data_IF_176385112066
#
_entry.id   IF_176385112066
#
_cell.length_a   1.000
_cell.length_b   1.000
_cell.length_c   1.000
_cell.angle_alpha   90.00
_cell.angle_beta   90.00
_cell.angle_gamma   90.00
#
_symmetry.space_group_name_H-M   'P 1'
#
loop_
_entity.id
_entity.type
_entity.pdbx_description
1 polymer ?
#
# COMPACT_ATOMS: atom_id res chain seq x y z
N UNK A 1 46.03 7.36 -6.30
CA UNK A 1 44.76 7.05 -6.93
C UNK A 1 43.27 6.90 -5.82
N UNK A 2 43.36 6.70 -5.14
CA UNK A 2 42.33 6.76 -4.07
C UNK A 2 42.06 8.29 -3.41
N UNK A 3 42.56 9.38 -3.26
CA UNK A 3 42.45 10.57 -2.64
C UNK A 3 42.67 11.39 -4.39
N UNK A 4 42.23 10.96 -5.33
CA UNK A 4 42.21 12.04 -6.61
C UNK A 4 40.98 11.39 -7.14
N UNK A 5 40.37 10.30 -6.51
CA UNK A 5 39.23 9.67 -6.79
C UNK A 5 38.25 10.61 -5.46
N UNK A 6 38.49 10.53 -4.32
CA UNK A 6 38.25 11.31 -3.35
C UNK A 6 37.71 12.70 -3.48
N UNK A 7 38.55 13.66 -3.76
CA UNK A 7 38.63 14.70 -4.49
C UNK A 7 37.47 15.04 -5.45
N UNK A 8 37.48 13.99 -6.31
CA UNK A 8 36.67 14.21 -7.94
C UNK A 8 35.16 13.85 -6.90
N UNK A 9 34.71 13.00 -6.37
CA UNK A 9 33.30 12.63 -6.18
C UNK A 9 33.00 13.15 -4.49
N UNK A 10 33.81 14.24 -4.24
CA UNK A 10 33.78 14.71 -2.80
C UNK A 10 32.50 15.24 -2.87
N UNK A 11 32.04 15.97 -3.39
CA UNK A 11 30.46 16.50 -3.60
C UNK A 11 29.24 15.46 -2.91
N UNK A 12 29.57 14.14 -4.23
CA UNK A 12 28.35 13.08 -4.49
C UNK A 12 28.73 12.40 -2.66
N UNK A 13 30.04 12.09 -2.21
CA UNK A 13 30.00 11.62 -1.09
C UNK A 13 29.44 12.25 0.21
N UNK A 14 29.45 13.49 -0.07
CA UNK A 14 29.09 14.30 1.31
C UNK A 14 27.13 14.09 1.16
N UNK A 15 27.01 14.33 -0.07
CA UNK A 15 25.62 14.22 -0.47
C UNK A 15 24.51 12.63 0.23
N UNK A 16 25.71 12.06 0.21
CA UNK A 16 25.42 10.32 0.79
C UNK A 16 25.39 10.52 1.86
N UNK A 17 26.55 10.77 2.88
CA UNK A 17 26.86 10.99 3.78
C UNK A 17 25.30 11.67 4.58
N UNK A 18 24.96 12.79 4.09
CA UNK A 18 23.70 13.43 4.38
C UNK A 18 22.93 12.59 4.14
N UNK A 19 22.61 11.83 3.31
CA UNK A 19 20.89 11.27 3.98
C UNK A 19 21.57 10.13 4.32
N UNK A 20 22.62 9.40 4.99
CA UNK A 20 23.11 8.10 5.69
C UNK A 20 22.89 8.53 7.51
N UNK A 21 22.94 9.70 7.52
CA UNK A 21 23.02 10.64 8.80
C UNK A 21 21.36 10.37 9.26
N UNK A 22 20.24 10.51 8.69
CA UNK A 22 18.80 10.54 8.80
C UNK A 22 18.71 9.30 9.21
N UNK A 23 18.11 9.13 10.00
CA UNK A 23 17.04 7.87 10.22
C UNK A 23 16.19 7.28 10.21
N UNK A 24 16.10 6.38 9.00
CA UNK A 24 14.24 6.17 8.22
C UNK A 24 13.40 4.81 8.99
N UNK A 25 14.01 4.42 9.82
CA UNK A 25 13.45 3.23 10.73
C UNK A 25 12.62 3.98 11.38
N UNK A 26 11.83 3.99 11.41
CA UNK A 26 10.96 5.34 11.52
C UNK A 26 9.55 5.18 12.48
N UNK A 27 8.30 5.09 12.81
CA UNK A 27 7.05 4.98 13.10
C UNK A 27 6.00 5.37 11.79
N UNK A 28 6.30 6.54 11.04
CA UNK A 28 5.84 6.21 9.52
C UNK A 28 5.69 5.08 8.91
N UNK A 29 6.71 4.43 8.37
CA UNK A 29 6.54 2.65 7.66
C UNK A 29 6.45 2.12 8.66
N UNK A 30 6.41 2.33 10.09
CA UNK A 30 5.64 1.49 10.70
C UNK A 30 4.13 0.64 10.62
N UNK A 31 3.73 2.17 10.15
CA UNK A 31 2.00 2.60 10.57
C UNK A 31 1.77 2.03 8.64
N UNK A 32 2.48 2.31 7.96
CA UNK A 32 2.41 1.56 6.60
C UNK A 32 2.29 0.30 6.51
N UNK A 33 3.32 -0.48 7.32
CA UNK A 33 3.49 -1.96 7.73
C UNK A 33 2.17 -2.16 8.32
N UNK A 34 1.72 -1.67 8.97
CA UNK A 34 0.60 -1.78 10.12
C UNK A 34 -0.91 -1.87 9.67
N UNK A 35 -0.47 -0.84 8.24
CA UNK A 35 -1.94 -0.50 7.58
C UNK A 35 -2.08 -1.95 6.44
N UNK A 36 -1.28 -1.72 5.54
CA UNK A 36 -0.81 -3.74 4.87
C UNK A 36 -1.23 -4.55 5.39
N UNK A 37 -1.02 -4.67 6.52
CA UNK A 37 -0.96 -5.70 7.54
C UNK A 37 -3.01 -5.99 7.66
N UNK A 38 -3.37 -4.85 8.02
CA UNK A 38 -4.81 -4.99 8.47
C UNK A 38 -5.43 -5.13 6.65
N UNK A 39 -5.01 -4.74 5.86
CA UNK A 39 -5.67 -4.59 4.46
C UNK A 39 -5.71 -6.93 4.32
N UNK A 40 -5.23 -7.63 4.43
CA UNK A 40 -5.25 -9.04 4.55
C UNK A 40 -5.80 -9.28 5.51
N UNK A 41 -5.75 -9.14 6.88
CA UNK A 41 -6.03 -9.28 7.99
C UNK A 41 -7.80 -9.38 7.88
N UNK A 42 -8.51 -8.02 7.62
CA UNK A 42 -9.78 -7.67 7.05
C UNK A 42 -10.17 -9.07 5.95
N UNK A 43 -10.00 -9.27 5.19
CA UNK A 43 -10.05 -9.76 4.23
C UNK A 43 -10.20 -11.34 4.96
N UNK A 44 -9.52 -11.66 5.86
CA UNK A 44 -9.69 -12.82 6.47
C UNK A 44 -10.46 -13.18 7.13
N UNK A 45 -10.57 -11.85 8.34
CA UNK A 45 -11.44 -12.08 9.21
C UNK A 45 -13.00 -12.25 9.17
N UNK A 46 -13.64 -11.19 8.09
CA UNK A 46 -14.59 -11.03 7.87
C UNK A 46 -15.36 -11.61 6.73
N UNK A 47 -14.14 -12.86 6.00
CA UNK A 47 -14.93 -13.82 4.81
C UNK A 47 -14.43 -15.18 4.96
N UNK A 48 -15.59 -16.09 4.79
CA UNK A 48 -15.19 -17.51 5.33
C UNK A 48 -14.24 -17.83 4.36
N UNK A 49 -14.07 -19.14 4.51
CA UNK A 49 -12.85 -19.61 3.61
C UNK A 49 -13.42 -20.14 2.16
N UNK A 50 -14.49 -20.37 1.99
CA UNK A 50 -15.36 -20.90 0.91
C UNK A 50 -15.47 -19.61 0.11
N UNK A 51 -15.74 -18.44 0.34
CA UNK A 51 -15.98 -16.91 -0.32
C UNK A 51 -14.61 -16.66 -1.05
N UNK A 52 -13.59 -16.57 0.03
CA UNK A 52 -11.72 -16.60 -0.23
C UNK A 52 -11.38 -17.53 -1.48
N UNK A 53 -11.26 -18.85 -0.68
CA UNK A 53 -10.92 -20.02 -2.31
C UNK A 53 -12.12 -20.84 -2.57
N UNK A 54 -12.39 -20.75 -3.93
CA UNK A 54 -13.75 -21.26 -4.36
C UNK A 54 -13.36 -22.19 -5.03
N UNK A 55 -13.52 -23.81 -4.45
CA UNK A 55 -12.78 -24.83 -5.12
C UNK A 55 -12.44 -25.72 -6.63
N UNK A 56 -13.34 -24.66 -7.15
CA UNK A 56 -12.51 -24.81 -9.21
C UNK A 56 -11.49 -23.78 -9.01
N UNK A 57 -11.77 -22.53 -8.26
CA UNK A 57 -10.19 -21.89 -8.65
C UNK A 57 -8.78 -22.45 -7.65
N UNK A 58 -9.33 -22.76 -6.25
CA UNK A 58 -8.18 -22.99 -5.69
C UNK A 58 -7.47 -24.51 -6.93
N UNK A 59 -8.36 -25.47 -7.24
CA UNK A 59 -7.55 -25.98 -7.84
C UNK A 59 -6.84 -25.95 -9.07
N UNK A 60 -7.57 -25.14 -9.73
CA UNK A 60 -6.78 -24.55 -11.05
C UNK A 60 -5.44 -23.66 -10.57
N UNK A 61 -5.37 -23.01 -9.60
CA UNK A 61 -4.29 -21.93 -8.88
C UNK A 61 -3.48 -23.18 -8.42
N UNK A 62 -3.90 -24.25 -7.62
CA UNK A 62 -2.65 -24.73 -7.41
C UNK A 62 -1.78 -25.74 -8.21
N UNK A 63 -2.46 -26.19 -9.42
CA UNK A 63 -1.44 -26.70 -10.32
C UNK A 63 -0.95 -25.46 -11.54
N UNK A 64 -1.29 -24.32 -11.67
CA UNK A 64 -0.59 -23.51 -12.51
C UNK A 64 0.90 -22.54 -11.27
N UNK A 65 0.92 -22.97 -10.14
CA UNK A 65 2.22 -22.09 -9.36
C UNK A 65 3.25 -22.88 -8.70
N UNK A 66 3.66 -23.11 -9.87
CA UNK A 66 5.48 -23.66 -9.74
C UNK A 66 6.09 -23.63 -8.04
N UNK A 67 5.07 -22.48 -7.03
CA UNK A 67 5.19 -22.42 -5.80
C UNK A 67 4.34 -22.64 -5.30
N UNK A 68 3.40 -23.97 -5.63
CA UNK A 68 2.26 -24.23 -4.51
C UNK A 68 2.67 -24.92 -3.32
N UNK A 69 3.95 -25.59 -3.11
CA UNK A 69 4.58 -25.95 -1.75
C UNK A 69 5.07 -24.61 -1.38
N UNK A 70 4.94 -23.78 -1.45
CA UNK A 70 5.52 -22.66 -0.31
C UNK A 70 4.51 -21.59 -0.51
N UNK A 71 3.19 -21.30 -1.01
CA UNK A 71 1.76 -21.14 -0.51
C UNK A 71 1.23 -21.25 1.00
N UNK A 72 1.17 -19.95 1.84
CA UNK A 72 0.44 -20.70 2.78
C UNK A 72 -0.68 -21.43 2.72
N UNK A 73 -1.37 -21.18 1.86
CA UNK A 73 -3.40 -21.37 1.66
C UNK A 73 -3.09 -22.52 1.12
N UNK A 74 -1.94 -23.15 0.36
CA UNK A 74 -1.96 -24.84 -0.20
C UNK A 74 -1.16 -25.37 0.91
N UNK A 75 -0.33 -25.48 1.42
CA UNK A 75 0.17 -26.77 2.32
C UNK A 75 -0.58 -27.41 3.14
N UNK A 76 -1.83 -26.80 3.42
CA UNK A 76 -2.74 -28.27 4.46
C UNK A 76 -3.64 -28.38 3.34
N UNK A 77 -3.27 -28.14 2.20
CA UNK A 77 -4.87 -28.62 1.29
C UNK A 77 -6.08 -27.84 1.53
N UNK A 78 -7.06 -28.40 0.28
CA UNK A 78 -8.38 -27.31 0.87
C UNK A 78 -9.38 -27.81 2.45
N UNK A 79 -9.07 -29.17 2.36
CA UNK A 79 -9.62 -29.02 3.50
C UNK A 79 -9.04 -28.75 5.09
N UNK A 80 -8.45 -28.30 4.48
CA UNK A 80 -7.16 -27.79 5.86
C UNK A 80 -6.75 -25.79 6.07
N UNK A 81 -7.59 -25.15 5.02
CA UNK A 81 -8.02 -23.74 4.41
C UNK A 81 -7.72 -23.16 5.84
N UNK A 82 -8.79 -23.40 6.83
CA UNK A 82 -8.81 -23.48 8.17
C UNK A 82 -7.49 -22.45 8.98
N UNK A 83 -6.69 -23.44 9.05
CA UNK A 83 -5.38 -23.51 9.50
C UNK A 83 -4.57 -22.43 8.82
N UNK A 84 -4.73 -22.70 7.63
CA UNK A 84 -3.55 -21.61 6.66
C UNK A 84 -4.45 -19.75 7.05
N UNK A 85 -5.13 -20.11 7.55
CA UNK A 85 -5.98 -18.59 7.54
C UNK A 85 -6.11 -18.78 9.23
N UNK A 86 -5.88 -18.96 9.98
CA UNK A 86 -5.58 -19.12 11.23
C UNK A 86 -4.07 -18.30 11.59
N UNK A 87 -3.32 -19.15 10.96
CA UNK A 87 -1.64 -18.46 10.80
C UNK A 87 -1.71 -17.60 10.15
N UNK A 88 -2.09 -17.42 9.24
CA UNK A 88 -1.85 -15.71 8.60
C UNK A 88 -2.45 -14.68 9.54
N UNK A 89 -3.80 -15.47 9.82
CA UNK A 89 -4.16 -14.42 10.97
C UNK A 89 -3.46 -13.43 12.27
N UNK A 90 -2.39 -14.75 13.10
CA UNK A 90 -1.88 -14.34 14.13
C UNK A 90 -0.46 -13.29 13.41
N UNK A 91 0.01 -14.21 12.12
CA UNK A 91 1.21 -13.47 11.89
C UNK A 91 0.88 -11.67 11.42
N UNK A 92 -0.38 -11.93 10.72
CA UNK A 92 -0.88 -10.08 10.83
C UNK A 92 -0.87 -9.33 12.00
N UNK A 93 -1.77 -10.04 12.83
CA UNK A 93 -1.89 -9.23 14.15
C UNK A 93 -0.46 -9.00 15.42
N UNK A 94 0.43 -9.70 14.79
CA UNK A 94 1.67 -9.60 15.50
C UNK A 94 2.46 -8.27 14.37
N UNK A 95 1.79 -8.33 13.32
CA UNK A 95 2.71 -7.33 12.21
C UNK A 95 1.68 -5.72 12.56
N UNK A 96 0.91 -6.14 13.01
CA UNK A 96 -0.20 -4.63 13.51
C UNK A 96 0.50 -4.29 14.81
N UNK A 97 0.48 -5.48 15.82
CA UNK A 97 1.08 -4.84 16.97
C UNK A 97 2.21 -4.24 17.06
N UNK A 98 3.19 -4.34 15.88
CA UNK A 98 4.56 -3.67 15.89
C UNK A 98 5.50 -4.29 16.05
N UNK A 99 5.40 -6.18 16.10
CA UNK A 99 6.68 -6.66 17.37
C UNK A 99 7.46 -7.12 15.90
N UNK A 100 8.74 -7.55 16.46
CA UNK A 100 10.22 -7.58 15.75
C UNK A 100 9.76 -7.73 13.99
N UNK A 101 10.15 -6.36 13.56
CA UNK A 101 9.91 -6.15 12.24
C UNK A 101 10.64 -7.01 11.09
N UNK A 102 12.15 -7.13 11.84
CA UNK A 102 13.07 -7.85 10.93
C UNK A 102 12.43 -9.23 10.70
N UNK A 103 11.51 -10.03 11.17
CA UNK A 103 11.30 -11.65 11.33
C UNK A 103 9.49 -11.22 10.31
N UNK A 104 8.61 -10.67 11.18
CA UNK A 104 7.62 -10.65 10.48
C UNK A 104 7.36 -9.49 9.41
N UNK A 105 8.44 -8.88 8.91
CA UNK A 105 8.39 -7.98 7.58
C UNK A 105 8.34 -9.14 6.59
N UNK A 106 9.14 -10.52 6.45
CA UNK A 106 9.21 -11.40 5.75
C UNK A 106 8.16 -12.34 5.88
N UNK A 107 7.62 -12.58 6.92
CA UNK A 107 6.66 -13.24 7.19
C UNK A 107 4.79 -12.77 6.53
N UNK A 108 5.15 -11.14 7.07
CA UNK A 108 3.67 -10.37 6.26
C UNK A 108 3.59 -10.79 4.63
N UNK A 109 4.97 -10.32 4.08
CA UNK A 109 4.67 -10.75 2.89
C UNK A 109 4.63 -12.03 1.81
N UNK A 110 4.92 -13.06 3.09
CA UNK A 110 5.11 -14.37 2.78
C UNK A 110 3.24 -14.84 2.55
N UNK A 111 2.66 -13.78 3.58
CA UNK A 111 0.87 -14.25 3.64
C UNK A 111 0.41 -13.39 2.61
N UNK A 112 0.72 -12.15 2.37
CA UNK A 112 0.16 -11.21 1.42
C UNK A 112 0.57 -11.51 -0.17
N UNK A 113 1.39 -12.51 -0.24
CA UNK A 113 1.87 -12.71 -1.72
C UNK A 113 0.65 -14.16 -1.74
N UNK A 114 0.58 -15.15 -0.62
CA UNK A 114 0.36 -16.32 -0.80
C UNK A 114 -1.10 -15.92 -0.86
N UNK A 115 -1.81 -15.36 -0.14
CA UNK A 115 -3.24 -14.71 -0.21
C UNK A 115 -3.52 -14.29 -1.33
N UNK A 116 -2.61 -13.38 -2.19
CA UNK A 116 -3.07 -12.94 -3.76
C UNK A 116 -3.10 -13.74 -5.14
N UNK A 117 -2.17 -14.79 -4.50
CA UNK A 117 -2.14 -15.96 -5.99
C UNK A 117 -3.00 -17.06 -5.30
N UNK A 118 -3.70 -17.32 -4.28
CA UNK A 118 -4.30 -18.43 -3.99
C UNK A 118 -5.90 -17.92 -3.55
N UNK A 119 -6.39 -16.63 -3.18
CA UNK A 119 -7.56 -16.04 -3.39
C UNK A 119 -8.36 -15.72 -4.72
N UNK A 120 -9.68 -16.29 -4.67
CA UNK A 120 -10.29 -16.27 -6.31
C UNK A 120 -10.71 -14.74 -6.17
N UNK A 121 -10.97 -13.52 -5.66
CA UNK A 121 -11.50 -12.73 -5.35
C UNK A 121 -10.51 -11.98 -4.93
N UNK A 122 -9.62 -11.25 -5.84
CA UNK A 122 -8.31 -9.90 -5.70
C UNK A 122 -8.74 -9.00 -6.76
N UNK A 123 -8.34 -7.55 -5.76
CA UNK A 123 -8.40 -6.31 -6.14
C UNK A 123 -7.07 -5.74 -6.34
N UNK A 124 -7.48 -4.42 -6.83
CA UNK A 124 -5.63 -3.48 -6.91
C UNK A 124 -5.20 -3.61 -5.22
N UNK A 125 -5.93 -3.71 -4.39
CA UNK A 125 -5.11 -3.11 -3.00
C UNK A 125 -4.46 -4.31 -2.25
N UNK A 126 -5.08 -5.61 -3.43
CA UNK A 126 -3.97 -7.04 -2.74
C UNK A 126 -2.62 -6.73 -3.49
N UNK A 127 -2.96 -6.18 -4.98
CA UNK A 127 -1.51 -6.56 -5.54
C UNK A 127 -0.72 -5.51 -5.07
N UNK A 128 -1.07 -4.40 -4.72
CA UNK A 128 -0.31 -3.11 -4.30
C UNK A 128 0.79 -3.54 -2.70
N UNK A 129 -0.07 -3.59 -1.90
CA UNK A 129 0.02 -4.16 -0.57
C UNK A 129 1.64 -5.35 -0.89
N UNK A 130 1.01 -6.40 -1.64
CA UNK A 130 2.12 -7.40 -2.05
C UNK A 130 3.36 -6.76 -2.84
N UNK A 131 3.14 -5.92 -3.45
CA UNK A 131 4.55 -5.69 -4.50
C UNK A 131 5.26 -4.36 -3.48
N UNK A 132 4.41 -3.62 -2.58
CA UNK A 132 5.32 -2.90 -1.88
C UNK A 132 6.33 -3.69 -0.71
N UNK A 133 5.34 -4.60 -0.23
CA UNK A 133 5.51 -5.24 1.06
C UNK A 133 6.94 -6.30 0.58
N UNK A 134 6.83 -6.78 -0.70
CA UNK A 134 8.51 -7.13 -1.34
C UNK A 134 9.39 -6.29 -1.23
N UNK A 135 9.25 -4.54 -1.54
CA UNK A 135 10.42 -4.06 -1.41
C UNK A 135 10.71 -3.62 0.06
N UNK A 136 10.12 -4.23 0.51
CA UNK A 136 9.61 -3.72 2.33
C UNK A 136 10.77 -4.79 2.90
N UNK A 137 10.90 -5.89 2.42
CA UNK A 137 11.71 -7.26 2.74
C UNK A 137 13.16 -6.53 3.22
N UNK A 138 13.78 -5.65 2.40
CA UNK A 138 15.58 -5.56 2.95
C UNK A 138 15.45 -4.56 3.45
N UNK A 139 14.32 -3.72 3.73
CA UNK A 139 14.41 -2.69 4.85
C UNK A 139 13.83 -3.40 6.20
N UNK A 140 13.33 -4.05 6.21
CA UNK A 140 12.30 -5.22 7.47
C UNK A 140 13.63 -5.69 8.43
N UNK A 141 14.35 -6.38 7.27
CA UNK A 141 15.76 -7.09 7.71
C UNK A 141 16.45 -6.66 8.72
N UNK A 142 16.70 -4.97 7.66
CA UNK A 142 17.93 -3.89 8.58
C UNK A 142 17.10 -3.63 9.94
N UNK A 143 15.79 -3.30 10.03
CA UNK A 143 15.36 -3.38 11.49
C UNK A 143 15.57 -3.95 12.27
N UNK A 144 16.09 -3.80 13.37
CA UNK A 144 16.80 -4.59 14.78
C UNK A 144 15.89 -4.09 15.37
N UNK A 145 14.48 -2.87 15.61
CA UNK A 145 13.59 -2.78 16.81
C UNK A 145 12.73 -3.86 17.00
N UNK A 146 12.96 -4.17 18.82
CA UNK A 146 11.62 -4.87 19.02
C UNK A 146 10.04 -4.37 18.91
N UNK A 147 9.79 -3.16 18.97
CA UNK A 147 8.45 -2.73 18.57
C UNK A 147 8.65 -1.67 17.84
N UNK A 148 7.91 -1.39 16.71
CA UNK A 148 8.13 -0.46 15.75
C UNK A 148 7.75 0.87 16.07
N UNK A 149 6.64 0.92 17.40
CA UNK A 149 5.76 1.96 17.68
C UNK A 149 6.15 2.90 19.39
N UNK A 150 7.07 1.47 19.47
CA UNK A 150 8.20 2.27 21.13
C UNK A 150 9.26 2.15 21.13
N UNK A 151 9.78 1.44 20.42
CA UNK A 151 11.45 1.54 20.33
C UNK A 151 11.89 2.82 19.18
N UNK A 152 13.16 3.27 18.94
CA UNK A 152 13.88 3.95 18.46
C UNK A 152 14.85 3.31 18.19
N UNK A 153 15.53 2.87 16.66
CA UNK A 153 16.49 2.71 16.77
C UNK A 153 17.33 4.43 16.57
N UNK A 154 18.94 4.41 17.48
CA UNK A 154 19.85 5.23 17.36
C UNK A 154 20.61 5.66 15.67
N UNK A 155 20.22 6.66 15.90
CA UNK A 155 21.23 7.10 14.76
C UNK A 155 22.49 6.79 13.86
N UNK A 156 23.35 6.43 15.18
CA UNK A 156 24.74 6.05 15.32
C UNK A 156 24.60 4.73 15.02
N UNK A 157 23.87 3.76 14.88
CA UNK A 157 23.99 2.68 14.49
C UNK A 157 24.89 1.74 13.51
N UNK A 158 24.31 2.72 12.34
CA UNK A 158 25.19 1.98 11.37
C UNK A 158 24.73 2.91 9.82
N UNK A 159 25.49 3.91 9.80
CA UNK A 159 25.36 4.87 8.15
C UNK A 159 25.09 4.02 6.78
N UNK A 160 25.61 2.87 6.41
CA UNK A 160 25.11 2.16 5.75
C UNK A 160 23.77 1.32 5.33
N UNK A 161 23.04 0.93 6.44
CA UNK A 161 21.83 0.46 6.96
C UNK A 161 21.01 1.33 6.49
N UNK A 162 21.29 3.21 6.99
CA UNK A 162 20.21 4.07 6.99
C UNK A 162 20.24 4.83 5.24
N UNK A 163 21.68 4.53 4.86
CA UNK A 163 21.81 4.90 3.10
C UNK A 163 20.53 3.70 1.80
N UNK A 164 20.70 2.87 2.18
CA UNK A 164 20.50 1.49 1.73
C UNK A 164 18.62 2.02 1.97
N UNK A 165 18.51 1.75 2.78
CA UNK A 165 17.01 2.01 3.29
C UNK A 165 16.48 3.50 3.08
N UNK A 166 17.74 4.54 2.55
CA UNK A 166 16.74 5.63 1.58
C UNK A 166 16.35 5.38 0.40
N UNK A 167 17.48 4.39 -0.54
CA UNK A 167 17.73 3.85 -1.88
C UNK A 167 16.18 3.18 -1.85
N UNK A 168 15.89 2.11 -0.93
CA UNK A 168 14.64 1.63 -1.00
C UNK A 168 13.32 2.08 -0.82
N UNK A 169 13.16 3.16 -0.52
CA UNK A 169 12.23 4.46 -0.34
C UNK A 169 12.11 5.09 -1.52
N UNK A 170 13.23 5.29 -1.99
CA UNK A 170 13.25 6.46 -3.07
C UNK A 170 12.57 5.13 -4.11
N UNK A 171 12.97 4.28 -4.14
CA UNK A 171 12.26 2.97 -5.53
C UNK A 171 11.24 2.69 -5.53
N UNK A 172 10.56 2.50 -3.96
CA UNK A 172 9.06 2.38 -2.97
C UNK A 172 8.64 3.58 -4.14
N UNK A 173 8.76 5.25 -3.60
CA UNK A 173 8.46 6.03 -4.35
C UNK A 173 8.66 5.96 -5.65
N UNK A 174 8.94 6.07 -6.49
CA UNK A 174 8.94 5.76 -8.00
C UNK A 174 7.87 4.78 -8.47
N UNK A 175 8.09 3.44 -7.56
CA UNK A 175 6.84 2.96 -7.79
C UNK A 175 5.59 3.22 -7.48
N UNK A 176 5.20 3.61 -6.44
CA UNK A 176 4.04 4.08 -6.22
C UNK A 176 3.68 5.56 -7.38
N UNK A 177 4.37 6.53 -7.94
CA UNK A 177 4.61 7.62 -8.50
C UNK A 177 3.87 6.82 -10.22
N UNK A 178 4.79 5.89 -10.88
CA UNK A 178 4.39 4.79 -12.06
C UNK A 178 2.90 4.43 -12.00
N UNK A 179 2.58 3.87 -11.09
CA UNK A 179 1.28 3.11 -10.60
C UNK A 179 0.33 4.14 -10.84
N UNK A 180 0.52 5.67 -10.18
CA UNK A 180 -0.58 6.83 -10.28
C UNK A 180 -0.57 7.27 -11.66
N UNK A 181 0.96 7.37 -12.35
CA UNK A 181 0.88 7.62 -13.51
C UNK A 181 0.32 6.65 -14.84
N UNK A 182 0.58 5.36 -14.38
CA UNK A 182 -0.24 4.46 -15.37
C UNK A 182 -1.36 4.88 -15.06
N UNK A 183 -2.42 4.83 -13.99
CA UNK A 183 -4.14 4.76 -13.56
C UNK A 183 -4.55 5.83 -14.30
N UNK A 184 -3.86 7.08 -14.27
CA UNK A 184 -3.97 8.40 -15.37
C UNK A 184 -4.28 8.21 -16.83
N UNK A 185 -2.97 7.55 -16.88
CA UNK A 185 -2.76 7.66 -18.65
C UNK A 185 -3.28 6.53 -19.23
N UNK A 186 -4.21 5.27 -18.59
CA UNK A 186 -4.94 4.49 -19.34
C UNK A 186 -6.13 4.48 -19.11
N UNK A 187 -6.56 5.31 -18.32
CA UNK A 187 -7.61 5.55 -18.46
C UNK A 187 -7.63 6.72 -20.22
N UNK A 188 -7.19 7.30 -20.20
CA UNK A 188 -7.36 8.49 -21.66
C UNK A 188 -7.07 7.36 -23.00
N UNK A 189 -6.72 6.21 -22.60
CA UNK A 189 -6.52 5.46 -24.13
C UNK A 189 -6.58 4.18 -24.16
N UNK A 190 -7.09 3.47 -23.16
CA UNK A 190 -7.65 2.23 -23.34
C UNK A 190 -8.98 2.08 -22.75
N UNK A 191 -9.82 2.84 -22.84
CA UNK A 191 -11.06 3.38 -22.02
C UNK A 191 -12.04 4.31 -22.21
N UNK A 192 -12.92 4.87 -23.39
CA UNK A 192 -13.39 5.90 -24.25
C UNK A 192 -14.52 6.49 -22.92
N UNK A 193 -14.83 5.83 -22.20
CA UNK A 193 -15.99 6.35 -21.14
C UNK A 193 -15.06 7.64 -20.29
N UNK A 194 -13.74 7.14 -19.28
CA UNK A 194 -13.05 8.20 -19.14
C UNK A 194 -12.63 9.39 -19.99
N UNK A 195 -12.56 9.44 -21.59
CA UNK A 195 -12.37 10.63 -21.99
C UNK A 195 -13.59 11.48 -22.33
N UNK A 196 -15.08 10.42 -22.82
CA UNK A 196 -15.89 11.49 -23.04
C UNK A 196 -16.90 11.36 -21.55
N UNK A 197 -15.96 11.52 -20.73
CA UNK A 197 -16.55 12.05 -19.62
C UNK A 197 -17.87 11.43 -18.61
N UNK A 198 -18.22 10.03 -19.07
CA UNK A 198 -19.64 8.98 -18.53
C UNK A 198 -19.02 7.77 -17.94
N UNK A 199 -17.87 7.93 -17.58
CA UNK A 199 -17.29 6.47 -17.04
C UNK A 199 -17.82 6.32 -15.38
N UNK A 200 -17.70 7.66 -14.60
CA UNK A 200 -18.10 7.60 -13.36
C UNK A 200 -19.89 7.34 -13.26
N UNK A 201 -20.67 7.65 -14.07
CA UNK A 201 -21.96 7.25 -14.49
C UNK A 201 -22.30 5.81 -14.34
N UNK A 202 -21.06 5.49 -15.37
CA UNK A 202 -21.37 4.05 -15.42
C UNK A 202 -20.64 3.11 -14.04
N UNK A 203 -19.93 3.55 -13.66
CA UNK A 203 -19.44 2.98 -12.25
C UNK A 203 -20.37 3.27 -11.28
N UNK A 204 -21.03 4.34 -10.94
CA UNK A 204 -22.17 4.29 -10.20
C UNK A 204 -23.25 3.25 -10.45
N UNK A 205 -23.66 3.29 -11.56
CA UNK A 205 -24.40 2.02 -11.90
C UNK A 205 -24.02 0.88 -12.15
N UNK A 206 -22.98 0.49 -11.41
CA UNK A 206 -22.57 -0.85 -12.04
C UNK A 206 -23.35 -1.97 -11.05
N UNK A 207 -23.80 -3.42 -11.46
CA UNK A 207 -24.22 -3.95 -10.65
C UNK A 207 -23.34 -4.83 -9.50
N UNK A 208 -21.67 -5.03 -10.68
CA UNK A 208 -20.86 -5.35 -9.63
C UNK A 208 -20.25 -4.56 -8.24
N UNK A 209 -20.04 -3.12 -8.89
CA UNK A 209 -19.23 -2.26 -7.84
C UNK A 209 -20.14 -1.08 -7.50
N UNK A 210 -21.08 -0.99 -8.34
CA UNK A 210 -22.30 0.57 -8.21
C UNK A 210 -22.49 0.79 -6.72
N UNK A 211 -23.02 1.97 -6.55
CA UNK A 211 -23.58 2.76 -5.63
C UNK A 211 -24.72 1.83 -4.93
N UNK A 212 -24.93 1.70 -3.44
CA UNK A 212 -25.56 1.03 -2.73
C UNK A 212 -26.95 1.86 -2.71
N UNK A 213 -28.12 1.10 -2.99
CA UNK A 213 -29.33 1.92 -3.64
C UNK A 213 -30.20 2.99 -2.42
N UNK A 214 -29.59 2.57 -1.10
CA UNK A 214 -29.59 3.41 0.11
C UNK A 214 -29.24 5.03 -0.44
N UNK A 215 -27.96 4.95 -0.87
CA UNK A 215 -27.37 6.18 -1.31
C UNK A 215 -28.06 6.99 -2.76
N UNK A 216 -28.55 6.32 -3.53
CA UNK A 216 -28.88 6.69 -4.91
C UNK A 216 -30.02 7.98 -4.43
N UNK A 217 -30.88 8.57 -3.49
CA UNK A 217 -31.56 9.17 -3.70
C UNK A 217 -31.23 10.54 -3.46
N UNK A 218 -30.08 10.08 -2.15
CA UNK A 218 -28.76 11.68 -1.81
C UNK A 218 -27.90 11.89 -3.25
N UNK A 219 -27.88 11.04 -4.12
CA UNK A 219 -26.66 11.21 -5.05
C UNK A 219 -27.48 11.30 -6.05
N UNK A 220 -28.92 11.12 -6.34
CA UNK A 220 -29.36 11.56 -7.54
C UNK A 220 -29.08 13.02 -8.31
N UNK A 221 -29.10 14.08 -7.56
CA UNK A 221 -29.17 14.89 -7.81
C UNK A 221 -27.86 15.33 -8.83
N UNK A 222 -26.48 14.46 -8.47
CA UNK A 222 -25.24 14.57 -8.86
C UNK A 222 -25.43 13.82 -10.52
N UNK A 223 -25.84 12.67 -10.00
CA UNK A 223 -26.34 11.35 -10.63
C UNK A 223 -26.71 11.88 -12.36
N UNK A 224 -28.14 12.86 -12.35
CA UNK A 224 -28.42 13.54 -13.15
C UNK A 224 -28.31 14.63 -13.75
N UNK A 225 -27.52 15.03 -13.12
CA UNK A 225 -26.67 16.50 -14.12
C UNK A 225 -24.75 15.71 -15.22
N UNK A 226 -25.00 15.61 -16.22
CA UNK A 226 -24.06 15.44 -16.77
C UNK A 226 -22.78 16.56 -16.87
N UNK A 227 -22.78 17.83 -16.29
CA UNK A 227 -22.04 18.57 -16.51
C UNK A 227 -21.29 18.40 -15.38
N UNK A 228 -21.63 18.09 -14.24
CA UNK A 228 -21.15 17.86 -12.77
C UNK A 228 -20.24 16.33 -12.71
N UNK A 229 -21.16 15.41 -13.59
CA UNK A 229 -20.34 13.90 -13.87
C UNK A 229 -19.21 13.90 -14.76
N UNK A 230 -19.15 14.99 -15.43
CA UNK A 230 -17.72 15.42 -16.61
C UNK A 230 -17.08 15.88 -16.11
N UNK A 231 -17.22 17.02 -14.97
CA UNK A 231 -15.91 17.30 -14.08
C UNK A 231 -15.53 16.58 -13.02
N UNK A 232 -16.61 15.46 -12.42
CA UNK A 232 -15.95 14.36 -11.55
C UNK A 232 -15.14 14.17 -12.01
N UNK A 233 -15.34 13.05 -13.38
CA UNK A 233 -14.81 12.12 -14.12
C UNK A 233 -13.09 12.68 -14.33
N UNK A 234 -13.15 14.02 -15.29
CA UNK A 234 -11.82 14.22 -15.26
C UNK A 234 -10.78 15.11 -14.42
N UNK A 235 -11.62 15.24 -12.97
CA UNK A 235 -10.96 15.33 -11.57
C UNK A 235 -9.98 14.34 -10.99
N UNK A 236 -11.05 13.23 -11.94
CA UNK A 236 -10.25 11.80 -10.74
C UNK A 236 -8.60 11.90 -11.83
N UNK A 237 -8.71 11.61 -13.05
CA UNK A 237 -7.87 11.78 -13.80
C UNK A 237 -6.62 12.81 -13.53
N UNK A 238 -7.16 14.24 -13.56
CA UNK A 238 -6.08 15.07 -13.01
C UNK A 238 -5.56 15.13 -11.70
N UNK A 239 -6.37 14.49 -10.56
CA UNK A 239 -5.80 13.84 -9.60
C UNK A 239 -4.70 13.28 -9.50
N UNK A 240 -4.79 11.99 -9.87
CA UNK A 240 -3.87 10.67 -10.34
C UNK A 240 -2.94 11.22 -11.43
N UNK A 241 -2.65 11.74 -12.10
CA UNK A 241 -1.55 12.74 -12.40
C UNK A 241 -0.60 13.81 -11.61
N UNK A 242 -1.39 14.24 -10.56
CA UNK A 242 -1.12 14.91 -9.35
C UNK A 242 -0.75 14.24 -8.28
N UNK A 243 -0.90 12.99 -8.27
CA UNK A 243 -0.33 12.19 -7.38
C UNK A 243 1.18 11.36 -7.90
N UNK A 244 1.12 11.52 -9.32
CA UNK A 244 2.49 10.78 -10.18
C UNK A 244 3.55 11.80 -9.92
N UNK A 245 3.07 13.35 -9.98
CA UNK A 245 3.83 14.10 -9.79
C UNK A 245 4.37 14.81 -8.75
N UNK A 246 3.53 13.81 -7.42
CA UNK A 246 3.91 14.24 -6.35
C UNK A 246 5.48 13.91 -5.63
N UNK A 247 6.06 12.33 -6.90
CA UNK A 247 7.81 12.65 -6.04
C UNK A 247 8.79 14.00 -6.44
N UNK A 248 8.28 15.22 -7.87
CA UNK A 248 8.94 16.11 -7.68
C UNK A 248 8.62 17.41 -6.40
N UNK A 249 7.56 17.05 -5.52
CA UNK A 249 6.96 18.11 -4.74
C UNK A 249 7.53 18.30 -3.24
N UNK A 250 8.08 19.41 -3.13
CA UNK A 250 7.95 20.29 -1.92
C UNK A 250 6.92 19.26 -0.71
N UNK A 251 7.77 18.93 0.59
CA UNK A 251 7.09 18.22 1.85
C UNK A 251 5.91 19.33 1.96
N UNK A 252 5.46 20.48 1.89
CA UNK A 252 4.68 21.12 2.22
C UNK A 252 3.53 21.04 1.50
N UNK A 253 3.67 20.85 0.05
CA UNK A 253 2.41 20.64 -0.68
C UNK A 253 2.50 18.98 -0.21
N UNK A 254 3.12 17.86 -0.25
CA UNK A 254 3.09 16.67 -0.04
C UNK A 254 1.71 16.48 1.26
N UNK A 255 2.68 17.14 2.20
CA UNK A 255 1.59 17.58 3.49
C UNK A 255 0.02 18.12 3.26
N UNK A 256 -0.05 18.58 2.31
CA UNK A 256 -1.66 18.54 2.47
C UNK A 256 -2.30 17.66 1.09
N UNK A 257 -1.66 17.67 0.31
CA UNK A 257 -1.91 16.39 -0.87
C UNK A 257 -2.33 14.91 0.14
N UNK A 258 -2.01 14.63 0.84
CA UNK A 258 -2.26 13.71 1.87
C UNK A 258 -3.61 13.34 2.40
N UNK A 259 -4.26 14.32 2.85
CA UNK A 259 -5.61 14.90 3.39
C UNK A 259 -6.14 14.02 2.04
N UNK A 260 -6.01 15.15 0.84
CA UNK A 260 -6.95 14.80 -0.26
C UNK A 260 -6.45 13.76 -0.77
N UNK A 261 -5.72 12.38 -1.05
CA UNK A 261 -6.04 11.50 -1.43
C UNK A 261 -6.20 10.56 -1.00
N UNK A 262 -5.77 10.33 0.45
CA UNK A 262 -6.80 9.81 2.03
C UNK A 262 -8.26 9.96 1.38
N UNK A 263 -8.53 10.89 1.35
CA UNK A 263 -10.46 11.30 1.11
C UNK A 263 -11.25 10.69 -0.37
N UNK A 264 -9.93 11.11 -1.72
CA UNK A 264 -10.47 10.31 -2.74
C UNK A 264 -10.18 8.88 -2.39
N UNK A 265 -9.78 8.38 -1.73
CA UNK A 265 -9.58 6.96 -2.16
C UNK A 265 -10.43 6.73 -0.57
N UNK A 266 -11.08 7.48 0.31
CA UNK A 266 -12.47 7.43 1.30
C UNK A 266 -13.73 6.96 0.16
N UNK A 267 -13.99 8.12 -0.62
CA UNK A 267 -14.59 8.57 -1.33
C UNK A 267 -15.12 7.17 -2.47
N UNK A 268 -13.58 6.48 -2.85
CA UNK A 268 -14.06 5.20 -3.62
C UNK A 268 -14.44 3.97 -2.75
N UNK A 269 -14.27 4.05 -1.38
CA UNK A 269 -14.37 2.93 -0.39
C UNK A 269 -16.35 2.98 0.00
N UNK A 270 -16.85 4.56 0.31
CA UNK A 270 -17.71 4.52 0.43
C UNK A 270 -19.08 4.46 -0.80
N UNK A 271 -18.55 5.09 -1.74
CA UNK A 271 -19.27 4.44 -3.43
C UNK A 271 -19.38 2.97 -4.03
N UNK A 272 -18.37 2.52 -3.59
CA UNK A 272 -17.79 1.24 -4.12
C UNK A 272 -17.90 0.27 -3.11
N UNK A 273 -17.62 0.47 -2.13
CA UNK A 273 -17.43 -0.67 -0.69
C UNK A 273 -15.71 -1.23 -0.81
N UNK A 274 -15.15 -0.67 -1.41
CA UNK A 274 -13.91 -1.30 -1.60
C UNK A 274 -12.71 -1.13 -0.57
N UNK A 275 -13.20 -1.40 0.92
CA UNK A 275 -12.77 -0.98 2.29
C UNK A 275 -11.23 -1.14 2.02
N UNK A 276 -11.15 -2.68 1.77
CA UNK A 276 -9.58 -2.86 2.13
C UNK A 276 -8.53 -2.22 1.30
N UNK A 277 -9.01 -1.94 0.08
CA UNK A 277 -8.58 -1.15 -1.34
C UNK A 277 -8.32 0.53 -0.46
N UNK A 278 -9.20 0.88 0.16
CA UNK A 278 -8.96 1.95 0.66
C UNK A 278 -7.68 2.28 1.97
N UNK A 279 -8.05 0.56 2.37
CA UNK A 279 -6.80 1.06 3.56
C UNK A 279 -5.72 0.66 3.13
N UNK A 280 -5.19 -0.18 2.04
CA UNK A 280 -3.71 -0.30 0.86
C UNK A 280 -3.65 0.78 0.59
N UNK A 281 -4.17 1.53 -0.06
CA UNK A 281 -3.70 2.68 -0.72
C UNK A 281 -3.96 4.27 0.11
N UNK A 282 -4.33 3.65 1.04
CA UNK A 282 -3.87 4.78 2.80
C UNK A 282 -2.34 4.50 2.98
N UNK A 283 -1.78 2.98 2.95
CA UNK A 283 -0.54 2.76 3.63
C UNK A 283 0.30 3.32 2.44
N UNK A 284 -0.38 3.18 1.66
CA UNK A 284 0.52 3.50 0.24
C UNK A 284 0.89 5.05 0.09
N UNK A 285 -0.26 5.77 0.15
CA UNK A 285 0.09 7.05 0.53
C UNK A 285 1.05 7.60 1.60
N UNK A 286 0.81 6.90 2.78
CA UNK A 286 1.62 7.25 3.82
C UNK A 286 2.93 7.22 3.49
N UNK A 287 3.21 6.20 3.09
CA UNK A 287 4.68 5.91 2.75
C UNK A 287 5.11 6.60 1.29
N UNK A 288 4.48 6.95 0.59
CA UNK A 288 4.58 7.71 -0.56
C UNK A 288 5.05 9.72 0.13
N UNK A 289 3.78 9.66 0.64
CA UNK A 289 3.90 11.50 0.95
C UNK A 289 4.58 11.60 2.09
N UNK A 290 4.68 11.00 3.13
CA UNK A 290 5.33 11.42 4.40
C UNK A 290 6.54 11.00 4.74
N UNK A 291 7.90 12.17 4.66
CA UNK A 291 9.21 11.33 5.17
C UNK A 291 9.28 10.50 5.73
N UNK A 292 10.75 10.05 6.03
CA UNK A 292 10.58 8.69 6.33
C UNK A 292 11.19 8.67 7.70
N UNK A 293 12.28 9.95 7.75
CA UNK A 293 12.97 10.40 8.72
C UNK A 293 12.45 10.70 9.59
N UNK A 294 10.78 10.91 9.55
CA UNK A 294 9.88 11.72 10.76
C UNK A 294 9.94 10.38 11.52
N UNK A 295 9.29 11.01 13.10
CA UNK A 295 8.19 10.62 13.94
C UNK A 295 6.90 10.98 13.98
N UNK A 296 6.28 10.49 13.90
CA UNK A 296 4.72 10.70 14.06
C UNK A 296 4.23 10.68 15.71
N UNK A 297 4.25 11.50 16.15
CA UNK A 297 3.96 11.79 17.75
C UNK A 297 2.18 11.31 17.85
N UNK A 298 1.39 10.22 18.07
CA UNK A 298 0.55 9.89 18.54
C UNK A 298 -0.01 10.87 20.07
N UNK A 299 -0.94 11.51 20.02
CA UNK A 299 -1.11 11.91 20.83
C UNK A 299 -1.32 11.07 22.32
N UNK A 300 -0.51 10.28 22.95
CA UNK A 300 -0.39 9.83 24.17
C UNK A 300 0.62 10.17 25.12
N UNK A 301 0.81 11.96 25.28
CA UNK A 301 1.46 12.39 26.27
C UNK A 301 0.36 11.91 27.89
N UNK A 302 0.70 10.74 28.06
CA UNK A 302 0.71 10.70 29.47
C UNK A 302 1.64 11.83 29.91
N UNK A 303 1.28 12.96 30.53
CA UNK A 303 1.73 13.96 31.58
C UNK A 303 2.25 13.12 32.88
N UNK A 304 3.11 13.08 32.94
CA UNK A 304 4.21 12.95 34.01
C UNK A 304 3.78 14.04 34.63
#
# INVERSE_FOLDING_TARGET
MLDVLKTRFQGLIIICEEKASHNYFTNVYGLSRSLYALVTLFSLIFNSTESLFSPLTYKKKEILIAFSNINLFHIFGYDGLIYSKIIAIVILIICVMGYFPRYFGVLQWWVSFSFLNACTIVEGGDQITNNVLLLLIPITLMDSRKNHWINTVSINNNLYKNFIAHVLFCMISIQISVLYLQAGVEKLYKVDEWVDGSAIYYWLNSNLFGMAEYLRPIFFPIINTPKLLFIINWSVIIFELLMAGAIFMEYQKRKKLIYYAVGFHFLIAFFFGLVTFFIAMTATVIIYLIPKDLQIQFLLKKKR
#
